data_IF_453427727958
#
_entry.id   IF_453427727958
#
_cell.length_a   1.000
_cell.length_b   1.000
_cell.length_c   1.000
_cell.angle_alpha   90.00
_cell.angle_beta   90.00
_cell.angle_gamma   90.00
#
_symmetry.space_group_name_H-M   'P 1'
#
loop_
_entity.id
_entity.type
_entity.pdbx_description
1 polymer ?
#
# COMPACT_ATOMS: atom_id res chain seq x y z
N UNK A 1 37.66 17.09 3.87
CA UNK A 1 37.53 16.32 2.66
C UNK A 1 35.37 15.72 3.56
N UNK A 2 34.55 16.22 2.69
CA UNK A 2 33.42 15.48 3.18
C UNK A 2 33.36 13.68 2.65
N UNK A 3 33.00 12.77 3.84
CA UNK A 3 32.51 11.45 4.02
C UNK A 3 31.50 11.37 2.61
N UNK A 4 31.50 11.06 1.75
CA UNK A 4 30.61 10.38 0.75
C UNK A 4 30.08 9.30 1.24
N UNK A 5 28.75 9.44 1.98
CA UNK A 5 27.42 8.72 1.99
C UNK A 5 27.57 8.03 0.93
N UNK A 6 28.02 6.18 0.68
CA UNK A 6 27.25 5.41 -0.27
C UNK A 6 26.23 4.58 0.45
N UNK A 7 25.41 3.82 -0.35
CA UNK A 7 24.48 2.93 0.06
C UNK A 7 23.90 2.18 -1.28
N UNK A 8 23.20 0.85 -1.14
CA UNK A 8 22.85 0.22 -1.79
C UNK A 8 21.39 1.22 -2.87
N UNK A 9 20.79 0.68 -4.67
CA UNK A 9 20.37 1.39 -4.75
C UNK A 9 19.02 0.18 -4.47
N UNK A 10 18.09 0.51 -4.10
CA UNK A 10 16.57 -0.02 -3.41
C UNK A 10 16.02 -1.03 -4.33
N UNK A 11 16.54 -0.63 -5.84
CA UNK A 11 15.94 -1.22 -7.19
C UNK A 11 16.38 -2.00 -7.43
N UNK A 12 17.98 -1.91 -7.53
CA UNK A 12 19.00 -2.96 -8.23
C UNK A 12 20.05 -3.54 -7.43
N UNK A 13 20.09 -3.25 -5.87
CA UNK A 13 21.09 -3.49 -4.83
C UNK A 13 22.37 -3.08 -5.40
N UNK A 14 22.79 -2.23 -6.41
CA UNK A 14 23.61 -1.61 -6.45
C UNK A 14 24.61 -0.83 -5.69
N UNK A 15 25.46 -0.45 -5.61
CA UNK A 15 26.36 0.38 -4.87
C UNK A 15 25.88 1.40 -5.36
N UNK A 16 25.64 2.77 -5.06
CA UNK A 16 25.57 4.49 -5.25
C UNK A 16 25.43 5.37 -4.03
N UNK A 17 26.34 6.53 -4.42
CA UNK A 17 26.11 7.74 -3.70
C UNK A 17 25.26 8.24 -4.31
N UNK A 18 24.19 8.21 -5.47
CA UNK A 18 23.13 9.05 -5.84
C UNK A 18 21.77 8.59 -4.72
N UNK A 19 21.27 9.56 -4.09
CA UNK A 19 19.58 9.78 -3.31
C UNK A 19 19.00 10.57 -3.56
N UNK A 20 18.24 10.37 -3.30
CA UNK A 20 16.59 11.11 -3.87
C UNK A 20 16.92 12.72 -3.06
N UNK A 21 17.30 13.67 -4.16
CA UNK A 21 17.43 15.25 -3.74
C UNK A 21 16.77 15.93 -2.31
N UNK A 22 15.30 16.11 -2.89
CA UNK A 22 14.68 16.55 -2.17
C UNK A 22 14.53 15.88 -0.61
N UNK A 23 14.35 14.06 -0.83
CA UNK A 23 14.48 13.45 0.45
C UNK A 23 15.88 13.58 1.43
N UNK A 24 16.97 13.42 0.74
CA UNK A 24 18.21 13.78 1.29
C UNK A 24 18.00 15.20 2.01
N UNK A 25 17.34 16.58 2.02
CA UNK A 25 17.32 17.33 2.80
C UNK A 25 16.51 17.48 3.74
N UNK A 26 15.83 16.58 3.97
CA UNK A 26 14.79 15.85 5.46
C UNK A 26 15.64 14.90 5.69
N UNK A 27 16.77 14.76 6.09
CA UNK A 27 17.43 13.63 6.53
C UNK A 27 17.28 12.32 5.74
N UNK A 28 16.30 11.92 5.14
CA UNK A 28 15.81 10.51 4.37
C UNK A 28 17.06 9.85 3.25
N UNK A 29 17.83 8.89 3.90
CA UNK A 29 18.91 8.13 2.59
C UNK A 29 18.27 7.42 1.79
N UNK A 30 17.65 7.65 0.60
CA UNK A 30 16.80 6.97 -0.36
C UNK A 30 17.66 6.71 -1.86
N UNK A 31 18.79 5.71 -1.74
CA UNK A 31 19.12 5.71 -2.86
C UNK A 31 19.03 4.87 -4.47
N UNK A 32 18.94 5.25 -5.04
CA UNK A 32 18.68 4.99 -6.60
C UNK A 32 19.65 5.73 -7.61
N UNK A 33 20.49 4.52 -8.12
CA UNK A 33 21.46 4.39 -9.15
C UNK A 33 21.21 5.40 -10.31
N UNK A 34 20.17 5.12 -11.07
CA UNK A 34 19.80 5.77 -12.37
C UNK A 34 18.54 6.48 -11.85
N UNK A 35 17.64 7.59 -12.97
CA UNK A 35 16.50 7.77 -13.24
C UNK A 35 15.51 6.82 -13.79
N UNK A 36 16.06 5.80 -14.48
CA UNK A 36 15.41 4.47 -14.62
C UNK A 36 14.80 3.83 -13.03
N UNK A 37 15.52 3.26 -12.13
CA UNK A 37 15.45 2.57 -11.12
C UNK A 37 14.19 4.30 -10.16
N UNK A 38 14.89 5.65 -10.83
CA UNK A 38 13.88 6.11 -9.75
C UNK A 38 11.92 6.42 -10.61
N UNK A 39 11.93 6.80 -12.34
CA UNK A 39 10.98 6.50 -12.58
C UNK A 39 10.11 5.44 -11.98
N UNK A 40 10.53 4.04 -11.55
CA UNK A 40 9.92 2.88 -11.27
C UNK A 40 9.50 2.69 -10.18
N UNK A 41 10.00 3.28 -9.31
CA UNK A 41 9.67 3.62 -7.54
C UNK A 41 8.73 5.19 -7.65
N UNK A 42 8.45 5.90 -8.48
CA UNK A 42 8.24 7.18 -8.31
C UNK A 42 6.82 7.20 -8.25
N UNK A 43 5.57 6.07 -8.45
CA UNK A 43 4.62 5.96 -8.47
C UNK A 43 3.84 6.19 -6.96
N UNK A 44 4.98 5.50 -6.50
CA UNK A 44 4.76 5.04 -4.61
C UNK A 44 5.12 6.71 -3.95
N UNK A 45 6.35 6.93 -4.39
CA UNK A 45 7.52 7.71 -3.31
C UNK A 45 6.94 9.17 -3.65
N UNK A 46 6.45 9.70 -4.70
CA UNK A 46 6.04 11.54 -5.22
C UNK A 46 4.92 11.72 -4.28
N UNK A 47 4.18 11.04 -3.42
CA UNK A 47 3.51 11.55 -2.63
C UNK A 47 3.86 12.12 -1.67
N UNK A 48 4.93 11.36 -1.17
CA UNK A 48 6.06 11.44 -0.05
C UNK A 48 6.98 12.11 0.44
N UNK A 49 7.16 12.83 -1.19
CA UNK A 49 8.65 13.48 -1.49
C UNK A 49 9.08 14.58 -0.87
N UNK A 50 10.30 15.61 -0.69
CA UNK A 50 9.92 16.64 -0.75
C UNK A 50 9.54 17.38 0.71
N UNK A 51 8.83 18.07 0.57
CA UNK A 51 7.94 18.58 1.57
C UNK A 51 7.06 18.20 2.22
N UNK A 52 6.79 16.98 1.74
CA UNK A 52 5.64 15.53 2.36
C UNK A 52 6.48 14.15 2.83
N UNK A 53 7.90 14.74 3.11
CA UNK A 53 9.07 13.62 3.28
C UNK A 53 9.06 13.43 5.05
N UNK A 54 8.88 14.32 5.55
CA UNK A 54 8.91 14.14 7.14
C UNK A 54 7.90 15.09 7.72
N UNK A 55 7.03 15.40 8.29
CA UNK A 55 6.33 14.49 8.47
C UNK A 55 5.94 13.62 7.18
N UNK A 56 5.11 12.28 7.55
CA UNK A 56 4.79 11.91 6.86
C UNK A 56 3.35 11.96 6.90
N UNK A 57 2.13 11.76 5.82
CA UNK A 57 0.89 12.54 5.91
C UNK A 57 0.62 11.65 4.54
N UNK A 58 -0.61 10.82 4.63
CA UNK A 58 -1.06 10.64 3.47
C UNK A 58 -2.46 11.47 2.88
N UNK A 59 -2.69 11.60 1.49
CA UNK A 59 -3.23 12.31 0.83
C UNK A 59 -4.89 11.78 1.14
N UNK A 60 -5.46 13.22 1.74
CA UNK A 60 -7.11 12.89 1.37
C UNK A 60 -7.69 12.37 0.51
N UNK A 61 -8.85 11.10 0.98
CA UNK A 61 -9.80 10.76 -0.22
C UNK A 61 -10.04 11.44 -1.29
N UNK A 62 -9.88 11.26 -2.68
CA UNK A 62 -10.65 12.21 -3.62
C UNK A 62 -12.15 11.59 -3.62
N UNK A 63 -12.89 12.77 -3.97
CA UNK A 63 -14.73 12.31 -3.82
C UNK A 63 -14.66 10.73 -4.64
N UNK A 64 -14.09 10.45 -5.43
CA UNK A 64 -14.66 9.72 -6.55
C UNK A 64 -14.06 7.82 -5.62
N UNK A 65 -12.91 8.18 -4.75
CA UNK A 65 -12.31 7.10 -3.78
C UNK A 65 -13.66 7.01 -2.78
N UNK A 66 -14.57 8.27 -2.43
CA UNK A 66 -14.82 8.32 -1.22
C UNK A 66 -16.60 7.85 -1.65
N UNK A 67 -16.86 8.34 -2.62
CA UNK A 67 -17.99 7.44 -3.15
C UNK A 67 -17.66 6.02 -3.74
N UNK A 68 -17.03 5.59 -3.86
CA UNK A 68 -16.86 3.90 -4.49
C UNK A 68 -16.31 3.90 -2.70
N UNK A 69 -15.88 4.21 -1.88
CA UNK A 69 -16.17 3.20 -0.44
C UNK A 69 -17.18 3.29 0.41
N UNK A 70 -17.95 4.20 -0.09
CA UNK A 70 -19.10 4.02 0.81
C UNK A 70 -20.27 3.45 0.14
N UNK A 71 -20.09 2.90 -1.41
CA UNK A 71 -21.45 2.30 -2.24
C UNK A 71 -21.03 0.95 -1.99
N UNK A 72 -19.82 0.66 -0.94
CA UNK A 72 -19.18 -0.86 -0.94
C UNK A 72 -19.03 -1.46 0.23
N UNK A 73 -19.39 -0.03 1.09
CA UNK A 73 -19.23 -0.28 2.75
C UNK A 73 -19.59 -1.78 3.21
N UNK A 74 -20.84 -1.88 2.80
CA UNK A 74 -21.38 -2.98 3.73
C UNK A 74 -21.14 -4.43 2.70
N UNK A 75 -20.71 -4.10 1.43
CA UNK A 75 -20.27 -5.15 0.71
C UNK A 75 -19.12 -6.41 1.43
N UNK A 76 -19.86 -7.50 1.56
CA UNK A 76 -18.46 -8.09 1.66
C UNK A 76 -17.10 -8.47 0.84
N UNK A 77 -16.24 -8.02 1.68
CA UNK A 77 -14.64 -8.26 0.65
C UNK A 77 -13.53 -9.48 0.99
N UNK A 78 -13.61 -10.08 -0.04
CA UNK A 78 -12.67 -10.88 0.22
C UNK A 78 -11.03 -10.78 1.20
N UNK A 79 -10.42 -11.15 2.05
CA UNK A 79 -9.86 -10.99 3.09
C UNK A 79 -8.88 -12.26 2.89
N UNK A 80 -7.67 -12.14 3.78
CA UNK A 80 -6.60 -13.06 3.68
C UNK A 80 -6.61 -13.07 4.99
N UNK A 81 -6.79 -14.04 6.09
CA UNK A 81 -5.65 -14.08 6.98
C UNK A 81 -4.28 -14.34 6.84
N UNK A 82 -3.19 -14.14 7.87
CA UNK A 82 -2.07 -14.62 8.11
C UNK A 82 -1.48 -16.14 7.82
N UNK A 83 -2.64 -16.91 8.19
CA UNK A 83 -2.92 -18.22 8.05
C UNK A 83 -3.08 -18.95 6.83
N UNK A 84 -3.36 -17.75 5.75
CA UNK A 84 -3.66 -17.64 4.53
C UNK A 84 -5.12 -18.26 3.77
N UNK A 85 -5.83 -18.22 5.34
CA UNK A 85 -7.14 -18.42 5.23
C UNK A 85 -8.16 -17.30 4.41
N UNK A 86 -9.10 -17.52 3.39
CA UNK A 86 -9.78 -16.65 2.50
C UNK A 86 -10.82 -16.25 4.03
N UNK A 87 -11.30 -15.13 3.84
CA UNK A 87 -12.65 -15.00 4.63
C UNK A 87 -13.02 -13.97 4.20
N UNK A 88 -14.65 -13.95 4.42
CA UNK A 88 -15.63 -12.38 4.03
C UNK A 88 -15.67 -11.65 5.18
N UNK A 89 -15.13 -10.35 4.73
CA UNK A 89 -15.81 -9.53 5.78
C UNK A 89 -15.97 -8.40 4.95
N UNK A 90 -17.02 -7.56 5.50
CA UNK A 90 -17.53 -6.40 5.07
C UNK A 90 -16.46 -4.98 5.13
N UNK A 91 -16.75 -3.98 4.21
CA UNK A 91 -15.70 -2.96 4.47
C UNK A 91 -16.03 -2.40 5.86
N UNK A 92 -17.36 -2.06 6.42
CA UNK A 92 -17.74 -1.48 7.53
C UNK A 92 -17.14 -2.15 8.85
N UNK A 93 -17.45 -3.52 8.76
CA UNK A 93 -16.76 -4.04 9.89
C UNK A 93 -15.33 -4.04 9.90
N UNK A 94 -14.22 -4.14 8.79
CA UNK A 94 -12.90 -4.08 8.78
C UNK A 94 -12.82 -2.76 9.49
N UNK A 95 -13.07 -1.80 8.55
CA UNK A 95 -13.18 -0.43 9.33
C UNK A 95 -13.46 0.01 10.95
N UNK A 96 -13.99 -0.76 11.16
CA UNK A 96 -14.72 -0.75 13.23
C UNK A 96 -13.01 -1.35 13.44
N UNK A 97 -12.48 -2.30 13.10
CA UNK A 97 -11.55 -2.46 14.03
C UNK A 97 -10.16 -1.79 14.06
N UNK A 98 -10.18 -0.83 13.37
CA UNK A 98 -9.23 0.62 13.64
C UNK A 98 -9.96 1.26 13.87
N UNK A 99 -11.28 2.00 13.52
CA UNK A 99 -11.34 3.43 13.52
C UNK A 99 -12.87 2.98 15.54
N UNK A 100 -12.90 1.88 16.01
CA UNK A 100 -13.89 1.60 16.93
C UNK A 100 -14.66 0.30 17.02
N UNK A 101 -14.46 -0.95 17.31
CA UNK A 101 -15.31 -1.51 17.34
C UNK A 101 -16.85 -1.16 17.48
N UNK A 102 -17.24 -0.80 18.36
CA UNK A 102 -18.69 -0.20 18.76
C UNK A 102 -18.96 0.83 17.88
N UNK A 103 -18.46 1.44 16.79
CA UNK A 103 -19.11 2.82 16.13
C UNK A 103 -20.09 1.77 14.85
N UNK A 104 -21.30 2.87 15.08
CA UNK A 104 -21.94 2.98 14.64
C UNK A 104 -21.73 2.60 13.12
N UNK A 105 -22.94 2.49 11.99
CA UNK A 105 -22.29 3.00 10.50
C UNK A 105 -22.36 4.26 10.14
N UNK A 106 -23.36 5.26 10.74
CA UNK A 106 -23.08 6.82 10.50
C UNK A 106 -21.37 7.17 11.24
N UNK A 107 -21.68 6.79 11.96
CA UNK A 107 -20.63 7.20 12.47
C UNK A 107 -18.99 7.01 12.07
N UNK A 108 -19.07 6.12 10.92
CA UNK A 108 -17.98 5.46 10.29
C UNK A 108 -18.16 6.04 8.89
N UNK A 109 -19.18 5.86 8.72
CA UNK A 109 -19.69 7.42 7.31
C UNK A 109 -19.26 8.94 7.53
N UNK A 110 -19.53 8.87 8.62
CA UNK A 110 -18.82 10.55 9.24
C UNK A 110 -17.55 10.56 9.25
N UNK A 111 -16.88 9.46 9.93
CA UNK A 111 -15.60 9.47 9.87
C UNK A 111 -14.57 9.79 8.58
N UNK A 112 -15.09 8.81 7.41
CA UNK A 112 -14.19 8.58 6.26
C UNK A 112 -14.71 10.08 5.44
N UNK A 113 -15.76 10.80 5.69
CA UNK A 113 -16.24 12.04 4.99
C UNK A 113 -14.98 13.05 5.56
N UNK A 114 -14.88 13.07 7.06
CA UNK A 114 -13.94 13.80 7.53
C UNK A 114 -12.94 14.08 6.54
N UNK A 115 -12.12 13.00 6.02
CA UNK A 115 -10.49 12.83 5.69
C UNK A 115 -10.79 13.07 4.04
N UNK A 116 -12.38 12.59 3.53
CA UNK A 116 -12.79 13.14 2.31
C UNK A 116 -12.21 14.69 1.47
N UNK A 117 -11.94 14.88 0.57
CA UNK A 117 -11.58 16.26 -0.30
C UNK A 117 -12.90 17.17 -0.63
N UNK A 118 -14.28 16.17 0.01
CA UNK A 118 -15.53 17.22 -0.61
C UNK A 118 -15.36 18.49 0.49
N UNK A 119 -14.54 18.41 1.45
CA UNK A 119 -15.03 18.92 2.59
C UNK A 119 -13.42 20.29 2.50
N UNK A 120 -13.70 21.53 2.51
CA UNK A 120 -12.33 22.15 2.67
C UNK A 120 -11.52 22.18 3.62
N UNK A 121 -10.49 22.32 3.28
CA UNK A 121 -9.06 21.86 4.68
C UNK A 121 -9.24 23.50 5.43
N UNK A 122 -8.75 23.07 6.62
CA UNK A 122 -8.58 24.49 7.20
C UNK A 122 -7.23 24.60 7.40
N UNK A 123 -6.54 24.32 6.04
CA UNK A 123 -4.86 24.43 6.41
C UNK A 123 -4.12 22.73 6.54
N UNK A 124 -2.57 23.24 6.35
CA UNK A 124 -2.04 21.94 5.74
C UNK A 124 -1.72 21.58 8.07
N UNK A 125 -1.78 22.55 8.85
CA UNK A 125 -1.47 22.11 9.96
C UNK A 125 -2.87 21.39 11.24
N UNK A 126 -4.03 21.38 10.12
CA UNK A 126 -4.91 20.87 10.84
C UNK A 126 -5.58 19.47 10.74
N UNK A 127 -4.47 18.66 10.13
CA UNK A 127 -4.82 17.60 10.06
C UNK A 127 -5.15 16.27 11.54
N UNK A 128 -5.88 16.65 12.53
CA UNK A 128 -5.52 15.49 13.73
C UNK A 128 -4.87 14.33 13.02
N UNK A 129 -3.91 13.87 14.32
CA UNK A 129 -3.52 12.69 14.04
C UNK A 129 -4.42 11.18 13.36
N UNK A 130 -5.60 11.56 14.65
CA UNK A 130 -6.87 10.48 14.05
C UNK A 130 -7.07 10.29 12.87
N UNK A 131 -7.24 11.49 11.78
CA UNK A 131 -7.72 11.37 10.39
C UNK A 131 -6.56 10.97 9.60
N UNK A 132 -5.01 10.63 10.15
CA UNK A 132 -4.13 9.79 9.05
C UNK A 132 -4.37 8.11 9.38
N UNK A 133 -5.09 7.99 10.92
CA UNK A 133 -5.23 6.41 11.20
C UNK A 133 -6.65 6.01 9.94
N UNK A 134 -7.44 6.86 9.69
CA UNK A 134 -8.70 6.88 8.81
C UNK A 134 -8.46 6.97 7.72
N UNK A 135 -7.23 7.75 7.34
CA UNK A 135 -6.55 7.70 5.75
C UNK A 135 -6.57 6.11 5.94
N UNK A 136 -5.10 5.82 6.99
CA UNK A 136 -4.67 4.31 6.12
C UNK A 136 -6.51 3.06 5.83
N UNK A 137 -7.11 3.32 7.19
CA UNK A 137 -7.86 1.54 7.16
C UNK A 137 -8.31 2.50 5.94
N UNK A 138 -9.50 3.33 5.57
CA UNK A 138 -9.99 3.85 4.31
C UNK A 138 -9.24 3.38 2.97
N UNK A 139 -7.89 3.58 2.99
CA UNK A 139 -7.38 3.63 1.83
C UNK A 139 -7.27 2.02 1.38
N UNK A 140 -7.20 0.82 2.59
CA UNK A 140 -6.33 -0.33 2.62
C UNK A 140 -7.69 -0.90 2.05
N UNK A 141 -9.04 -0.44 2.66
CA UNK A 141 -10.68 -1.11 1.98
C UNK A 141 -10.75 -0.76 0.69
N UNK A 142 -10.53 0.88 0.75
CA UNK A 142 -10.84 0.97 -1.31
C UNK A 142 -10.03 -0.07 -1.81
N UNK A 143 -8.90 -0.31 -1.24
CA UNK A 143 -7.55 -1.12 -2.02
C UNK A 143 -8.40 -2.47 -2.56
N UNK A 144 -9.23 -3.28 -1.67
CA UNK A 144 -10.20 -4.74 -1.93
C UNK A 144 -11.07 -4.35 -2.01
N UNK A 145 -11.70 -3.25 -2.65
CA UNK A 145 -13.47 -3.62 -3.60
C UNK A 145 -12.88 -3.00 -4.89
N UNK A 146 -11.66 -2.99 -5.30
CA UNK A 146 -11.01 -2.48 -7.23
C UNK A 146 -11.26 -3.56 -7.93
N UNK A 147 -11.94 -3.50 -8.57
CA UNK A 147 -12.01 -4.06 -10.19
C UNK A 147 -10.73 -3.74 -11.35
N UNK A 148 -10.50 -4.29 -12.41
CA UNK A 148 -9.17 -4.57 -13.60
C UNK A 148 -9.04 -2.60 -14.06
N UNK A 149 -10.03 -1.97 -13.82
CA UNK A 149 -10.41 -0.30 -15.18
C UNK A 149 -8.98 0.29 -13.89
N UNK A 150 -8.61 0.31 -13.25
CA UNK A 150 -7.96 1.55 -11.91
C UNK A 150 -6.71 1.67 -12.43
N UNK A 151 -6.09 2.85 -12.10
CA UNK A 151 -4.82 4.29 -12.54
C UNK A 151 -4.02 3.17 -11.42
N UNK A 152 -2.50 3.02 -11.85
CA UNK A 152 -1.87 2.58 -10.88
C UNK A 152 -1.86 3.35 -9.67
N UNK A 153 -1.83 4.42 -9.39
CA UNK A 153 -1.57 5.31 -7.97
C UNK A 153 -2.30 5.31 -7.44
N UNK A 154 -3.85 4.40 -6.82
CA UNK A 154 -4.98 4.61 -6.51
C UNK A 154 -4.65 2.77 -5.74
N UNK A 155 -3.81 2.13 -6.45
CA UNK A 155 -3.17 0.49 -6.24
C UNK A 155 -2.13 0.84 -5.09
N UNK A 156 -1.71 1.96 -5.80
CA UNK A 156 -0.37 1.63 -4.83
C UNK A 156 -0.43 2.76 -3.28
N UNK A 157 -0.88 3.05 -3.33
CA UNK A 157 -1.42 4.41 -2.34
C UNK A 157 -2.36 2.94 -0.97
N UNK A 158 -3.62 2.35 -1.25
CA UNK A 158 -3.99 1.09 -1.18
C UNK A 158 -2.95 0.21 -0.60
N UNK A 159 -2.00 0.20 -1.40
CA UNK A 159 -0.75 -1.35 -1.07
C UNK A 159 -0.05 -0.42 0.05
N UNK A 160 0.20 0.38 -0.02
CA UNK A 160 1.05 0.85 0.70
C UNK A 160 0.27 1.30 2.11
N UNK A 161 -0.80 1.53 2.51
CA UNK A 161 -1.65 1.33 3.65
C UNK A 161 -1.81 0.04 4.16
N UNK A 162 -2.05 -0.63 3.73
CA UNK A 162 -1.74 -2.29 3.57
C UNK A 162 -0.88 -2.73 4.23
N UNK A 163 0.34 -2.49 4.13
CA UNK A 163 1.38 -2.82 4.95
C UNK A 163 1.44 -2.22 5.70
N UNK A 164 1.48 -0.41 5.64
CA UNK A 164 1.98 0.14 6.93
C UNK A 164 0.83 -0.50 8.14
N UNK A 165 -0.35 -0.95 8.01
CA UNK A 165 -1.53 -1.47 9.20
C UNK A 165 -0.74 -2.82 9.21
N UNK A 166 -0.75 -3.92 8.47
CA UNK A 166 0.31 -4.95 8.94
C UNK A 166 1.32 -4.62 10.14
N UNK A 167 2.25 -3.56 9.31
CA UNK A 167 3.70 -3.13 10.17
C UNK A 167 2.87 -2.76 11.68
N UNK A 168 1.87 -2.29 11.82
CA UNK A 168 1.32 -1.92 13.10
C UNK A 168 1.25 -3.39 13.92
N UNK A 169 0.16 -4.10 13.11
CA UNK A 169 -0.32 -5.02 13.94
C UNK A 169 0.66 -6.16 13.99
N UNK A 170 2.21 -6.01 13.57
CA UNK A 170 3.21 -6.78 14.75
C UNK A 170 4.40 -5.89 15.70
N UNK A 171 3.54 -4.96 15.57
CA UNK A 171 4.80 -3.77 16.63
C UNK A 171 5.78 -2.92 15.83
N UNK A 172 5.82 -3.37 14.14
CA UNK A 172 6.53 -2.55 13.73
C UNK A 172 6.73 -1.25 13.40
N UNK A 173 5.39 -0.58 13.49
CA UNK A 173 5.59 0.95 13.29
C UNK A 173 4.36 1.54 13.95
N UNK A 174 4.02 2.63 14.41
CA UNK A 174 2.57 3.42 15.47
C UNK A 174 2.01 3.46 14.02
N UNK A 175 0.74 3.32 14.86
CA UNK A 175 -0.16 3.61 13.76
C UNK A 175 -0.89 5.10 13.54
N UNK A 176 0.19 5.94 14.05
CA UNK A 176 0.34 7.81 13.21
C UNK A 176 1.58 7.44 12.51
N UNK A 177 1.30 7.28 11.03
CA UNK A 177 2.28 7.94 10.18
C UNK A 177 3.07 9.45 10.52
N UNK A 178 2.67 10.19 10.90
CA UNK A 178 3.19 11.85 11.08
C UNK A 178 3.45 11.74 12.67
N UNK A 179 4.03 10.74 13.55
CA UNK A 179 4.94 10.53 14.94
C UNK A 179 5.78 9.89 14.19
N UNK A 180 6.17 9.55 13.30
CA UNK A 180 7.07 8.48 13.08
C UNK A 180 8.39 9.15 13.03
N UNK A 181 9.38 8.31 14.15
CA UNK A 181 10.81 8.90 13.79
C UNK A 181 11.89 8.96 12.61
N UNK A 182 12.82 8.93 12.29
CA UNK A 182 13.65 8.75 11.51
C UNK A 182 13.57 7.71 11.33
N UNK A 183 14.11 6.50 11.63
CA UNK A 183 14.07 5.31 11.85
C UNK A 183 12.49 4.88 10.89
N UNK A 184 11.62 4.64 11.35
CA UNK A 184 9.95 4.46 10.56
C UNK A 184 9.64 5.38 9.62
N UNK A 185 10.58 6.52 9.45
CA UNK A 185 10.13 7.56 8.40
C UNK A 185 10.96 6.80 6.63
N UNK A 186 12.68 6.50 7.21
CA UNK A 186 13.01 5.50 6.37
C UNK A 186 12.64 4.55 6.01
N UNK A 187 11.75 3.86 6.54
CA UNK A 187 11.27 2.35 6.72
C UNK A 187 10.13 2.23 5.51
N UNK A 188 9.15 3.72 5.68
CA UNK A 188 7.70 4.11 5.44
C UNK A 188 7.97 4.28 3.58
N UNK A 189 9.37 5.46 3.53
CA UNK A 189 9.73 5.53 2.47
C UNK A 189 9.90 4.46 1.32
N UNK A 190 10.85 3.26 1.94
CA UNK A 190 11.08 2.18 1.56
C UNK A 190 9.97 1.07 0.61
N UNK A 191 9.26 1.20 2.04
CA UNK A 191 7.71 0.21 1.19
C UNK A 191 7.05 1.31 0.43
N UNK A 192 7.03 2.45 0.66
CA UNK A 192 6.00 3.45 -0.66
C UNK A 192 7.00 2.93 -1.99
N UNK A 193 8.12 2.89 -2.25
CA UNK A 193 9.00 2.25 -3.72
C UNK A 193 8.85 0.93 -3.71
N UNK A 194 8.74 0.22 -2.74
CA UNK A 194 8.12 -1.32 -2.84
C UNK A 194 7.60 -1.98 -3.74
N UNK A 195 6.10 -1.15 -3.15
CA UNK A 195 4.73 -1.38 -3.36
C UNK A 195 4.64 -0.48 -4.84
N UNK A 196 5.33 0.48 -5.41
CA UNK A 196 5.45 0.89 -6.57
C UNK A 196 5.98 -0.25 -7.68
N UNK A 197 6.94 -0.63 -7.06
CA UNK A 197 7.30 -2.64 -7.84
C UNK A 197 6.54 -3.49 -7.99
N UNK A 198 5.58 -3.68 -6.74
CA UNK A 198 4.68 -4.69 -6.74
C UNK A 198 3.25 -3.98 -8.06
N UNK A 199 3.13 -2.85 -7.69
CA UNK A 199 2.43 -2.76 -8.69
C UNK A 199 2.85 -2.66 -9.87
N UNK A 200 4.61 -1.84 -10.65
CA UNK A 200 4.90 -1.87 -11.55
C UNK A 200 5.09 -3.29 -12.06
N UNK A 201 4.76 -4.70 -11.36
CA UNK A 201 5.16 -6.07 -11.76
C UNK A 201 3.66 -6.96 -12.37
N UNK A 202 2.63 -5.65 -11.80
CA UNK A 202 1.24 -6.32 -12.16
C UNK A 202 0.98 -6.30 -14.03
N UNK A 203 0.54 -7.08 -14.74
CA UNK A 203 0.14 -6.86 -15.61
C UNK A 203 -0.56 -5.67 -15.89
N UNK A 204 -0.52 -4.92 -17.09
CA UNK A 204 -1.58 -3.85 -17.53
C UNK A 204 -2.72 -4.63 -18.59
N UNK A 205 -4.00 -4.48 -18.00
CA UNK A 205 -4.87 -5.07 -18.89
C UNK A 205 -5.12 -4.47 -19.67
N UNK A 206 -5.04 -3.28 -20.28
CA UNK A 206 -5.31 -2.76 -21.51
C UNK A 206 -4.10 -2.48 -22.22
N UNK A 207 -2.74 -3.08 -21.76
CA UNK A 207 -1.77 -3.57 -22.77
C UNK A 207 -1.11 -4.75 -22.75
N UNK A 208 -1.85 -5.99 -22.83
CA UNK A 208 -1.62 -6.95 -22.53
C UNK A 208 0.18 -7.76 -23.29
N UNK A 209 0.08 -7.15 -24.61
CA UNK A 209 0.83 -7.95 -25.24
C UNK A 209 2.34 -6.95 -25.16
N UNK A 210 2.34 -5.77 -24.09
CA UNK A 210 2.90 -4.94 -23.80
C UNK A 210 3.86 -4.55 -22.73
N UNK A 211 4.02 -5.75 -22.10
CA UNK A 211 4.91 -5.34 -20.62
C UNK A 211 5.70 -6.42 -20.29
N UNK A 212 5.99 -7.65 -20.85
CA UNK A 212 6.69 -8.66 -20.36
C UNK A 212 8.17 -8.27 -19.07
N UNK A 213 8.83 -7.37 -20.39
CA UNK A 213 10.53 -6.91 -19.74
C UNK A 213 10.24 -6.07 -18.82
N UNK A 214 9.53 -4.96 -18.86
CA UNK A 214 8.94 -4.12 -17.80
C UNK A 214 8.13 -5.39 -16.61
N UNK A 215 7.75 -5.93 -16.13
CA UNK A 215 6.80 -6.87 -15.32
C UNK A 215 8.41 -7.95 -15.22
N UNK A 216 9.47 -8.24 -15.64
CA UNK A 216 9.92 -8.85 -15.10
C UNK A 216 11.46 -8.10 -14.22
N UNK A 217 11.73 -7.32 -15.38
CA UNK A 217 12.41 -6.39 -14.29
C UNK A 217 12.14 -5.71 -13.00
N UNK A 218 10.67 -5.28 -12.98
CA UNK A 218 10.33 -4.72 -11.62
C UNK A 218 9.88 -5.94 -11.13
N UNK A 219 9.99 -6.99 -10.87
CA UNK A 219 10.11 -8.35 -10.66
C UNK A 219 11.40 -9.10 -9.65
N UNK A 220 12.50 -8.31 -10.55
CA UNK A 220 13.73 -8.29 -9.99
C UNK A 220 13.75 -7.76 -9.28
N UNK A 221 13.42 -6.11 -9.89
CA UNK A 221 13.60 -5.03 -8.54
C UNK A 221 13.25 -5.23 -7.09
N UNK A 222 11.91 -5.54 -7.59
CA UNK A 222 11.08 -5.94 -6.32
C UNK A 222 11.54 -7.08 -5.09
N UNK A 223 12.08 -8.06 -5.87
CA UNK A 223 12.94 -8.87 -5.26
C UNK A 223 14.27 -8.62 -4.22
N UNK A 224 14.64 -7.45 -5.37
CA UNK A 224 15.85 -6.99 -4.57
C UNK A 224 15.52 -5.63 -3.14
N UNK A 225 14.53 -5.06 -3.19
CA UNK A 225 13.89 -4.37 -2.68
C UNK A 225 13.49 -4.75 -1.42
N UNK A 226 12.50 -6.20 -1.17
CA UNK A 226 12.39 -6.73 -0.61
C UNK A 226 13.35 -7.52 0.90
N UNK A 227 14.85 -7.76 -0.27
CA UNK A 227 16.26 -8.35 0.68
C UNK A 227 16.56 -6.78 1.26
N UNK A 228 16.41 -5.74 0.60
CA UNK A 228 16.79 -4.15 1.53
C UNK A 228 16.07 -4.00 2.54
N UNK A 229 15.10 -4.22 2.61
CA UNK A 229 13.55 -3.96 3.44
C UNK A 229 13.86 -4.61 4.31
N UNK A 230 14.12 -5.96 4.66
CA UNK A 230 14.40 -7.06 5.33
C UNK A 230 15.54 -6.70 6.31
N UNK A 231 16.91 -6.13 5.85
CA UNK A 231 18.09 -5.93 5.63
C UNK A 231 18.15 -5.05 6.71
N UNK A 232 17.18 -3.66 6.61
CA UNK A 232 17.23 -2.42 7.03
C UNK A 232 15.94 -2.58 8.56
N UNK A 233 15.23 -3.46 8.61
CA UNK A 233 14.16 -4.12 9.42
C UNK A 233 14.91 -4.70 10.35
N UNK A 234 15.78 -5.56 10.30
CA UNK A 234 16.85 -6.25 11.08
C UNK A 234 17.89 -5.40 11.85
N UNK A 235 18.67 -4.39 11.13
CA UNK A 235 19.41 -3.39 11.91
C UNK A 235 18.46 -2.17 12.46
N UNK A 236 18.12 -1.67 11.82
CA UNK A 236 17.29 -0.29 12.88
C UNK A 236 15.66 -0.73 13.84
N UNK A 237 15.57 -1.83 13.70
CA UNK A 237 14.22 -2.42 14.53
C UNK A 237 15.10 -3.47 15.81
N UNK A 238 14.32 -4.62 14.55
CA UNK A 238 14.86 -6.14 15.51
C UNK A 238 14.83 -7.35 14.38
N UNK A 239 15.91 -8.33 14.62
CA UNK A 239 15.69 -9.56 13.87
C UNK A 239 14.26 -10.40 13.74
N UNK A 240 14.13 -10.52 14.80
CA UNK A 240 12.61 -11.13 14.96
C UNK A 240 11.52 -10.59 14.58
N UNK A 241 11.59 -9.19 14.59
CA UNK A 241 10.36 -8.55 13.32
C UNK A 241 10.78 -8.53 11.82
N UNK A 242 11.74 -8.42 11.32
CA UNK A 242 12.38 -8.53 10.53
C UNK A 242 11.61 -9.67 9.52
N UNK A 243 11.87 -10.60 10.27
CA UNK A 243 11.11 -12.32 9.80
C UNK A 243 9.84 -12.33 9.45
N UNK A 244 8.91 -11.29 10.86
CA UNK A 244 7.35 -11.31 10.67
C UNK A 244 7.00 -10.84 9.81
N UNK A 245 7.44 -9.45 9.70
CA UNK A 245 7.30 -8.02 8.60
C UNK A 245 7.52 -8.77 7.26
N UNK A 246 8.66 -10.09 6.86
CA UNK A 246 8.52 -10.53 5.54
C UNK A 246 7.10 -11.09 5.16
N UNK A 247 7.02 -12.05 6.15
CA UNK A 247 5.54 -12.65 6.11
C UNK A 247 4.33 -11.82 5.72
N UNK A 248 4.26 -10.84 6.30
CA UNK A 248 3.05 -9.84 5.94
C UNK A 248 3.35 -8.70 4.67
N UNK A 249 4.46 -8.78 4.27
CA UNK A 249 4.88 -8.14 3.17
C UNK A 249 4.09 -9.08 1.95
N UNK A 250 4.44 -10.33 2.19
CA UNK A 250 3.92 -11.38 1.06
C UNK A 250 2.16 -11.44 0.90
N UNK A 251 2.21 -11.35 1.81
CA UNK A 251 0.21 -11.52 2.37
C UNK A 251 -0.11 -10.16 2.36
N UNK A 252 0.49 -9.07 2.30
CA UNK A 252 0.11 -7.52 1.59
C UNK A 252 0.01 -7.20 0.23
N UNK A 253 1.00 -8.63 -0.51
CA UNK A 253 0.91 -7.78 -1.98
C UNK A 253 -0.33 -8.40 -2.91
N UNK A 254 -0.89 -7.58 -3.82
CA UNK A 254 -2.07 -7.96 -4.55
C UNK A 254 -1.43 -8.94 -5.44
N UNK A 255 -2.21 -10.67 -4.85
CA UNK A 255 -2.45 -12.08 -5.75
C UNK A 255 -3.47 -11.15 -7.43
N UNK A 256 -2.39 -10.89 -8.29
CA UNK A 256 -3.21 -10.95 -9.16
C UNK A 256 -4.49 -12.17 -9.94
N UNK A 257 -5.36 -11.34 -9.64
CA UNK A 257 -6.97 -12.49 -9.19
C UNK A 257 -6.97 -12.43 -10.70
N UNK A 258 -6.09 -12.81 -11.59
CA UNK A 258 -6.71 -12.85 -12.78
C UNK A 258 -8.16 -14.20 -12.91
N UNK A 259 -9.06 -13.69 -12.87
CA UNK A 259 -10.76 -14.22 -13.07
C UNK A 259 -9.76 -14.84 -14.81
N UNK A 260 -10.17 -16.33 -15.21
CA UNK A 260 -10.10 -16.31 -16.68
C UNK A 260 -10.80 -16.06 -17.46
N UNK A 261 -10.89 -14.93 -18.14
CA UNK A 261 -11.70 -14.49 -18.66
C UNK A 261 -11.69 -15.89 -19.90
N UNK A 262 -12.93 -16.48 -19.82
CA UNK A 262 -12.67 -17.51 -21.24
C UNK A 262 -12.73 -16.65 -22.41
N UNK A 263 -11.35 -16.78 -22.74
CA UNK A 263 -11.28 -16.39 -24.36
C UNK A 263 -12.14 -16.86 -25.29
N UNK A 264 -13.01 -17.80 -25.11
CA UNK A 264 -14.54 -17.65 -26.32
C UNK A 264 -15.58 -17.13 -25.89
N UNK A 265 -15.57 -15.99 -25.05
CA UNK A 265 -17.35 -15.82 -24.80
C UNK A 265 -17.45 -14.16 -24.26
N UNK A 266 -16.24 -13.57 -23.76
CA UNK A 266 -15.85 -12.21 -23.46
C UNK A 266 -17.03 -11.88 -22.51
N UNK A 267 -17.72 -12.87 -21.41
CA UNK A 267 -18.43 -12.61 -20.57
C UNK A 267 -17.31 -12.50 -19.60
N UNK A 268 -17.60 -11.83 -18.21
CA UNK A 268 -17.52 -11.77 -16.98
C UNK A 268 -18.33 -12.95 -16.10
N UNK A 269 -17.53 -13.59 -15.58
CA UNK A 269 -18.29 -15.01 -14.99
C UNK A 269 -18.76 -14.14 -13.16
N UNK A 270 -19.93 -13.61 -13.57
CA UNK A 270 -20.75 -13.55 -11.99
C UNK A 270 -20.60 -14.12 -11.05
N UNK A 271 -19.89 -14.50 -9.73
CA UNK A 271 -19.76 -15.12 -8.66
C UNK A 271 -21.74 -15.20 -8.08
N UNK A 272 -21.90 -16.26 -8.74
CA UNK A 272 -23.37 -16.67 -8.47
C UNK A 272 -23.01 -18.29 -8.84
N UNK A 273 -23.58 -19.30 -7.79
CA UNK A 273 -23.92 -20.33 -7.98
C UNK A 273 -22.29 -20.98 -7.59
N UNK A 274 -22.14 -21.49 -6.59
CA UNK A 274 -21.48 -22.69 -6.03
C UNK A 274 -21.82 -22.78 -4.14
N UNK A 275 -23.44 -22.86 -4.29
CA UNK A 275 -23.42 -23.08 -3.14
C UNK A 275 -24.52 -24.71 -3.26
N UNK A 276 -23.96 -25.66 -3.57
CA UNK A 276 -24.83 -26.75 -3.71
C UNK A 276 -25.21 -27.29 -2.10
N UNK A 277 -26.07 -27.37 -2.03
CA UNK A 277 -26.94 -28.18 -0.97
C UNK A 277 -27.39 -29.49 -1.89
N UNK A 278 -26.80 -30.56 -1.00
CA UNK A 278 -26.92 -32.04 -0.89
C UNK A 278 -27.57 -31.92 0.13
N UNK A 279 -28.67 -32.02 -0.28
CA UNK A 279 -29.82 -33.18 0.89
C UNK A 279 -29.54 -34.40 0.78
N UNK A 280 -29.31 -35.33 2.14
CA UNK A 280 -29.69 -36.35 1.88
C UNK A 280 -30.74 -36.45 2.40
N UNK A 281 -31.30 -37.72 1.57
CA UNK A 281 -32.16 -38.99 1.62
C UNK A 281 -31.77 -40.16 1.32
#
# INVERSE_FOLDING_TARGET
MGVRTTGECLACGQETNKLCGPCSKAGIQLFLCSPEHQKLVWQGHKVFCGANAWPISLPRLTRAETAKLLENLDKPTLRLRASGEKFHRSSLDYLRTFLGPNKTRDEIVSDIMSVSDIFPVLGPASFPEWSQTILLAARDTAMSNFTHDKLPSELTLGGISKIVLESVGIGLLAPIPARYDMRSTILFHRLACYEALVVAALPDPRAPDTGFDRIRDAERCKRTCEKALKAYVSEAFDAGLAAKFLVKLKEAAPKAMFLPTDRSTGKLTELSELGGTEHVA
#
